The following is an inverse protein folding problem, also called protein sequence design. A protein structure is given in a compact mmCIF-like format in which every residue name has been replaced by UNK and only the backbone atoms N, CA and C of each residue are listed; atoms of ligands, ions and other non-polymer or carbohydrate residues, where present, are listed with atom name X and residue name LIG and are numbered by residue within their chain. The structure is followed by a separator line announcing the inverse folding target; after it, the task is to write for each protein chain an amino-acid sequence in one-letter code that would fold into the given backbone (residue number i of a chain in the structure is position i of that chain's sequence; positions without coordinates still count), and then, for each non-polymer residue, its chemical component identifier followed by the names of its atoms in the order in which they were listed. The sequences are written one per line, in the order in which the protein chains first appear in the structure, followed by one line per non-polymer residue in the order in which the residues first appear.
data_IF_040472854798
#
_entry.id   IF_040472854798
#
_cell.length_a   1.000
_cell.length_b   1.000
_cell.length_c   1.000
_cell.angle_alpha   90.00
_cell.angle_beta   90.00
_cell.angle_gamma   90.00
#
_symmetry.space_group_name_H-M   'P 1'
#
loop_
_entity.id
_entity.type
_entity.pdbx_description
1 polymer ?
#
# COMPACT_ATOMS: atom_id res chain seq x y z
N UNK A 1 34.20 -7.33 5.25
CA UNK A 1 32.69 -7.22 4.85
C UNK A 1 31.93 -7.80 6.14
N UNK A 2 31.64 -6.38 6.62
CA UNK A 2 30.80 -6.17 7.93
C UNK A 2 29.33 -7.02 7.87
N UNK A 3 29.43 -8.23 8.18
CA UNK A 3 28.41 -9.37 8.05
C UNK A 3 26.89 -8.56 8.50
N UNK A 4 26.18 -7.58 7.57
CA UNK A 4 24.60 -7.67 8.54
C UNK A 4 24.23 -8.68 9.29
N UNK A 5 23.91 -8.23 10.63
CA UNK A 5 22.62 -9.22 11.58
C UNK A 5 21.96 -9.65 10.54
N UNK A 6 21.32 -10.75 10.72
CA UNK A 6 19.81 -11.43 10.02
C UNK A 6 18.72 -11.20 10.22
N UNK A 7 18.50 -10.33 11.34
CA UNK A 7 17.47 -9.46 11.50
C UNK A 7 17.26 -8.44 11.25
N UNK A 8 18.32 -7.67 10.59
CA UNK A 8 18.32 -6.27 9.85
C UNK A 8 18.01 -6.66 8.85
N UNK A 9 18.76 -7.57 8.11
CA UNK A 9 18.13 -8.02 6.69
C UNK A 9 16.44 -8.18 6.27
N UNK A 10 16.17 -8.85 7.40
CA UNK A 10 14.23 -9.89 7.63
C UNK A 10 13.96 -8.17 7.71
N UNK A 11 14.40 -6.97 8.88
CA UNK A 11 13.17 -5.84 8.57
C UNK A 11 13.52 -5.50 7.29
N UNK A 12 14.30 -5.15 6.84
CA UNK A 12 14.60 -4.33 5.46
C UNK A 12 13.87 -4.85 4.23
N UNK A 13 14.20 -6.24 4.46
CA UNK A 13 13.07 -6.92 3.48
C UNK A 13 11.65 -6.88 3.23
N UNK A 14 11.07 -7.28 4.96
CA UNK A 14 9.53 -6.81 5.35
C UNK A 14 9.37 -5.52 4.85
N UNK A 15 10.30 -4.53 4.94
CA UNK A 15 10.01 -2.79 4.94
C UNK A 15 9.44 -2.64 3.33
N UNK A 16 10.50 -3.14 2.51
CA UNK A 16 10.53 -2.83 0.96
C UNK A 16 9.14 -3.85 0.78
N UNK A 17 8.84 -4.99 0.92
CA UNK A 17 7.90 -5.80 0.32
C UNK A 17 6.93 -5.11 0.88
N UNK A 18 6.44 -4.26 2.20
CA UNK A 18 5.35 -3.23 2.36
C UNK A 18 5.61 -2.04 1.42
N UNK A 19 6.52 -1.20 1.72
CA UNK A 19 6.50 -0.35 0.74
C UNK A 19 6.33 -0.50 -0.53
N UNK A 20 6.57 -1.88 -1.47
CA UNK A 20 5.62 -2.37 -2.53
C UNK A 20 4.50 -1.97 -2.91
N UNK A 21 4.06 -3.03 -1.78
CA UNK A 21 2.74 -3.27 -1.83
C UNK A 21 1.97 -2.18 -1.46
N UNK A 22 2.49 -0.78 -0.52
CA UNK A 22 1.19 0.01 -0.51
C UNK A 22 1.54 0.87 -1.65
N UNK A 23 2.52 1.31 -2.46
CA UNK A 23 3.25 1.83 -4.21
C UNK A 23 1.90 1.53 -4.72
N UNK A 24 2.05 0.42 -4.97
CA UNK A 24 1.33 -0.76 -5.99
C UNK A 24 -0.34 -0.44 -5.71
N UNK A 25 -1.07 -0.65 -4.85
CA UNK A 25 -2.18 0.11 -3.86
C UNK A 25 -2.45 1.70 -4.46
N UNK A 26 -1.44 2.50 -4.11
CA UNK A 26 -1.78 3.50 -4.02
C UNK A 26 -1.77 3.98 -5.49
N UNK A 27 -1.31 3.35 -6.56
CA UNK A 27 -0.99 3.99 -8.19
C UNK A 27 -2.45 2.86 -8.33
N UNK A 28 -3.21 1.83 -8.34
CA UNK A 28 -4.23 1.17 -8.74
C UNK A 28 -5.23 2.38 -8.31
N UNK A 29 -5.55 2.98 -7.17
CA UNK A 29 -6.34 3.74 -6.17
C UNK A 29 -6.40 4.62 -7.47
N UNK A 30 -5.09 5.72 -7.36
CA UNK A 30 -5.30 7.19 -8.50
C UNK A 30 -5.56 6.64 -9.56
N UNK A 31 -5.09 5.73 -10.66
CA UNK A 31 -5.72 5.23 -11.29
C UNK A 31 -7.52 5.01 -11.50
N UNK A 32 -7.66 4.18 -10.52
CA UNK A 32 -9.45 4.02 -10.01
C UNK A 32 -9.97 4.94 -10.26
N UNK A 33 -9.68 6.56 -9.70
CA UNK A 33 -10.11 7.49 -9.19
C UNK A 33 -10.51 8.40 -10.33
N UNK A 34 -9.04 8.39 -11.56
CA UNK A 34 -9.15 8.74 -12.70
C UNK A 34 -10.36 8.46 -13.55
N UNK A 35 -10.60 6.96 -13.48
CA UNK A 35 -11.39 6.60 -14.18
C UNK A 35 -13.19 6.98 -14.02
N UNK A 36 -13.22 6.88 -12.54
CA UNK A 36 -14.97 7.22 -12.10
C UNK A 36 -14.59 8.48 -12.19
N UNK A 37 -13.75 9.71 -12.29
CA UNK A 37 -14.40 10.84 -12.40
C UNK A 37 -14.50 10.94 -14.02
N UNK A 38 -13.85 10.24 -15.32
CA UNK A 38 -14.59 10.44 -16.51
C UNK A 38 -15.79 9.96 -16.21
N UNK A 39 -16.18 8.57 -15.81
CA UNK A 39 -17.37 8.58 -15.79
C UNK A 39 -18.94 9.34 -15.31
N UNK A 40 -18.38 9.73 -14.05
CA UNK A 40 -18.92 11.47 -13.21
C UNK A 40 -19.36 12.62 -14.21
N UNK A 41 -18.37 12.46 -14.99
CA UNK A 41 -18.51 13.86 -16.08
C UNK A 41 -19.15 13.29 -17.35
N UNK A 42 -19.39 12.08 -17.63
CA UNK A 42 -19.91 11.96 -18.97
C UNK A 42 -21.62 11.23 -18.26
N UNK A 43 -21.64 11.15 -17.23
CA UNK A 43 -23.13 10.97 -16.44
C UNK A 43 -23.96 12.46 -16.24
N UNK A 44 -23.00 13.12 -15.84
CA UNK A 44 -23.37 14.68 -15.39
C UNK A 44 -24.06 15.49 -17.05
N UNK A 45 -23.27 15.11 -18.02
CA UNK A 45 -23.19 15.71 -19.17
C UNK A 45 -24.53 15.08 -19.82
N UNK A 46 -24.99 14.05 -19.27
CA UNK A 46 -26.18 13.37 -20.27
C UNK A 46 -27.58 13.93 -19.36
N UNK A 47 -27.37 14.27 -18.02
CA UNK A 47 -28.16 14.77 -17.53
C UNK A 47 -28.75 16.10 -18.08
N UNK A 48 -27.52 16.83 -17.93
CA UNK A 48 -27.21 18.48 -18.80
C UNK A 48 -28.40 18.03 -20.30
N UNK A 49 -27.89 17.22 -21.03
CA UNK A 49 -28.37 17.41 -22.19
C UNK A 49 -29.54 16.47 -21.65
N UNK A 50 -29.98 15.77 -21.29
CA UNK A 50 -31.98 15.59 -21.55
C UNK A 50 -32.41 16.60 -20.77
N UNK A 51 -31.81 17.86 -19.49
CA UNK A 51 -32.47 18.84 -19.12
C UNK A 51 -32.33 19.76 -20.33
N UNK A 52 -31.66 19.84 -21.25
CA UNK A 52 -31.71 20.85 -22.13
C UNK A 52 -32.47 20.82 -23.39
N UNK A 53 -32.48 19.38 -23.45
CA UNK A 53 -33.74 18.82 -24.43
C UNK A 53 -35.09 19.13 -24.07
N UNK A 54 -35.76 18.50 -22.59
CA UNK A 54 -36.81 18.79 -22.03
C UNK A 54 -36.94 20.48 -22.46
N UNK A 55 -35.93 21.39 -21.80
CA UNK A 55 -36.22 22.61 -22.08
C UNK A 55 -36.66 23.25 -23.35
N UNK A 56 -35.68 22.89 -24.76
CA UNK A 56 -36.28 22.92 -25.90
C UNK A 56 -37.79 22.55 -26.28
N UNK A 57 -37.86 21.43 -25.95
CA UNK A 57 -39.09 21.02 -26.05
C UNK A 57 -40.16 21.73 -25.43
N UNK A 58 -39.87 22.09 -23.98
CA UNK A 58 -41.00 23.02 -23.06
C UNK A 58 -41.23 24.74 -23.89
N UNK A 59 -39.88 25.13 -24.74
CA UNK A 59 -39.80 26.30 -25.27
C UNK A 59 -41.00 26.34 -26.24
N UNK A 60 -40.41 25.01 -27.21
CA UNK A 60 -41.34 25.05 -28.57
C UNK A 60 -43.36 24.72 -28.09
N UNK A 61 -43.28 24.13 -27.46
CA UNK A 61 -44.49 23.75 -26.94
C UNK A 61 -45.48 25.23 -26.48
N UNK A 62 -45.04 26.17 -25.62
CA UNK A 62 -45.20 27.39 -25.14
C UNK A 62 -45.19 28.40 -26.70
N UNK A 63 -44.34 28.01 -27.56
CA UNK A 63 -44.04 29.30 -28.16
C UNK A 63 -43.41 30.47 -27.75
N UNK A 64 -42.50 29.99 -26.40
CA UNK A 64 -41.91 31.20 -26.09
C UNK A 64 -40.31 30.31 -25.85
N UNK A 65 -39.52 31.02 -27.58
CA UNK A 65 -38.10 31.06 -27.60
C UNK A 65 -37.59 32.10 -27.50
N UNK A 66 -37.57 33.39 -26.77
CA UNK A 66 -37.13 34.37 -26.10
C UNK A 66 -36.45 33.81 -24.81
N UNK A 67 -36.98 32.88 -24.28
CA UNK A 67 -36.26 32.50 -22.72
C UNK A 67 -35.38 30.95 -23.18
N UNK A 68 -35.28 30.96 -24.19
CA UNK A 68 -34.29 29.59 -24.31
C UNK A 68 -33.03 29.66 -24.45
N UNK A 69 -32.39 31.23 -24.90
CA UNK A 69 -31.11 31.95 -24.86
C UNK A 69 -30.73 32.41 -23.14
N UNK A 70 -31.61 32.61 -22.18
CA UNK A 70 -31.71 33.03 -20.80
C UNK A 70 -31.74 31.87 -20.51
N UNK A 71 -31.98 30.23 -20.72
CA UNK A 71 -31.88 29.07 -20.18
C UNK A 71 -30.41 29.05 -20.36
N UNK A 72 -29.72 28.65 -21.21
CA UNK A 72 -28.76 28.43 -21.61
C UNK A 72 -27.51 28.92 -21.20
N UNK A 73 -27.92 30.65 -21.10
CA UNK A 73 -26.68 31.18 -20.34
C UNK A 73 -26.99 31.14 -18.61
N UNK A 74 -28.12 30.82 -18.34
CA UNK A 74 -27.91 30.42 -16.61
C UNK A 74 -27.67 29.31 -16.56
N UNK A 75 -27.38 28.14 -17.34
CA UNK A 75 -26.76 26.75 -17.37
C UNK A 75 -25.11 26.80 -17.25
N UNK A 76 -24.58 28.13 -18.84
CA UNK A 76 -22.89 28.15 -17.97
C UNK A 76 -22.88 28.90 -17.17
N UNK A 77 -23.65 29.58 -16.53
CA UNK A 77 -23.28 30.81 -15.41
C UNK A 77 -23.04 29.60 -14.31
N UNK A 78 -23.90 28.27 -13.84
CA UNK A 78 -23.75 27.29 -13.48
C UNK A 78 -22.20 26.37 -12.89
N UNK A 79 -21.58 26.33 -11.77
CA UNK A 79 -20.41 25.61 -11.83
C UNK A 79 -20.59 24.40 -12.18
N UNK A 80 -19.39 24.02 -13.56
CA UNK A 80 -19.39 22.85 -13.81
C UNK A 80 -19.87 22.24 -15.55
N UNK A 81 -20.72 24.00 -16.01
CA UNK A 81 -20.75 23.53 -17.50
C UNK A 81 -20.31 24.64 -18.55
N UNK A 82 -19.71 24.73 -18.98
CA UNK A 82 -19.37 26.02 -20.23
C UNK A 82 -19.12 25.56 -21.74
N UNK A 83 -19.28 26.66 -22.10
CA UNK A 83 -19.94 25.95 -24.19
C UNK A 83 -20.56 25.28 -24.47
N UNK A 84 -22.12 25.81 -23.37
CA UNK A 84 -22.97 24.83 -24.04
C UNK A 84 -23.77 25.18 -25.29
N UNK A 85 -23.65 24.27 -26.41
CA UNK A 85 -24.23 24.56 -27.50
C UNK A 85 -24.98 24.32 -28.10
N UNK A 86 -26.46 24.12 -28.69
CA UNK A 86 -27.19 23.37 -29.16
C UNK A 86 -26.80 23.42 -30.88
N UNK A 87 -26.66 22.48 -31.20
CA UNK A 87 -26.40 21.94 -32.69
C UNK A 87 -27.67 22.11 -33.26
N UNK A 88 -27.65 22.24 -34.84
CA UNK A 88 -28.75 22.17 -35.22
C UNK A 88 -28.10 20.50 -36.49
N UNK A 89 -29.01 19.23 -36.66
CA UNK A 89 -28.57 18.29 -37.77
C UNK A 89 -29.34 18.58 -38.77
N UNK A 90 -29.14 18.33 -40.07
CA UNK A 90 -29.60 18.55 -41.12
C UNK A 90 -31.53 18.40 -41.20
N UNK A 91 -32.16 17.54 -41.00
CA UNK A 91 -33.19 17.72 -40.69
C UNK A 91 -34.20 19.17 -40.32
N UNK A 92 -33.31 19.00 -39.06
CA UNK A 92 -33.66 20.53 -38.07
C UNK A 92 -33.31 21.92 -39.32
N UNK A 93 -32.21 21.75 -40.25
CA UNK A 93 -31.79 23.32 -40.87
C UNK A 93 -32.88 22.99 -42.24
N UNK A 94 -32.97 22.22 -42.91
CA UNK A 94 -34.26 22.04 -44.05
C UNK A 94 -35.70 22.23 -43.07
N UNK A 95 -35.96 21.95 -42.09
CA UNK A 95 -37.31 22.51 -41.50
C UNK A 95 -37.01 23.91 -41.08
N UNK A 96 -36.32 24.29 -40.44
CA UNK A 96 -36.51 25.62 -39.59
C UNK A 96 -35.26 26.79 -40.38
N UNK A 97 -34.95 26.31 -41.12
CA UNK A 97 -33.54 27.10 -41.62
C UNK A 97 -32.23 27.26 -40.72
N UNK A 98 -31.25 28.08 -41.49
CA UNK A 98 -29.65 27.75 -40.90
C UNK A 98 -30.16 29.34 -39.78
N UNK A 99 -30.79 30.51 -39.88
CA UNK A 99 -30.65 31.42 -39.18
C UNK A 99 -31.90 32.02 -37.85
N UNK A 100 -31.94 31.46 -36.95
CA UNK A 100 -32.32 31.87 -35.51
C UNK A 100 -31.78 32.43 -34.60
N UNK A 101 -31.41 32.85 -33.68
CA UNK A 101 -30.98 33.68 -33.40
C UNK A 101 -30.42 32.21 -31.95
N UNK A 102 -29.28 32.08 -31.82
CA UNK A 102 -28.14 31.03 -31.00
C UNK A 102 -27.81 29.79 -31.44
N UNK A 103 -28.49 29.69 -33.18
CA UNK A 103 -27.59 28.58 -33.75
C UNK A 103 -26.41 29.10 -34.10
N UNK A 104 -25.80 27.85 -33.50
CA UNK A 104 -23.57 27.83 -33.60
C UNK A 104 -23.92 27.04 -34.59
N UNK A 105 -22.71 26.89 -35.75
CA UNK A 105 -22.03 26.54 -36.64
C UNK A 105 -21.52 25.04 -36.26
N UNK A 106 -21.21 24.05 -36.09
CA UNK A 106 -20.14 23.07 -35.89
C UNK A 106 -18.96 23.27 -36.18
N UNK A 107 -18.06 23.98 -35.47
CA UNK A 107 -16.66 24.18 -36.31
C UNK A 107 -15.85 23.02 -35.44
N UNK A 108 -16.09 22.29 -34.31
CA UNK A 108 -15.45 21.24 -33.85
C UNK A 108 -15.33 19.94 -34.48
N UNK A 109 -14.51 19.21 -34.96
CA UNK A 109 -14.39 17.74 -35.62
C UNK A 109 -15.61 16.83 -34.82
N UNK A 110 -15.45 16.74 -33.05
CA UNK A 110 -16.20 16.09 -32.38
C UNK A 110 -17.56 16.06 -32.84
N UNK A 111 -18.08 17.47 -33.06
CA UNK A 111 -19.80 17.75 -33.31
C UNK A 111 -20.14 17.61 -34.73
N UNK A 112 -19.28 17.64 -36.09
CA UNK A 112 -19.67 17.32 -37.13
C UNK A 112 -19.33 15.74 -37.23
N UNK A 113 -18.50 15.00 -36.56
CA UNK A 113 -18.58 13.72 -36.24
C UNK A 113 -20.32 13.02 -35.71
N UNK A 114 -20.74 13.73 -34.67
CA UNK A 114 -21.71 13.64 -33.89
C UNK A 114 -22.99 13.22 -34.96
N UNK A 115 -22.87 14.81 -35.35
CA UNK A 115 -23.80 14.98 -36.21
C UNK A 115 -24.19 13.69 -37.88
N UNK A 116 -23.00 13.81 -38.18
CA UNK A 116 -23.09 12.70 -39.06
C UNK A 116 -23.31 11.46 -39.08
N UNK A 117 -22.68 10.68 -37.91
CA UNK A 117 -23.69 9.27 -37.41
C UNK A 117 -24.39 9.34 -36.28
N UNK A 118 -24.32 10.39 -35.65
CA UNK A 118 -25.57 9.43 -34.60
C UNK A 118 -24.98 9.18 -33.15
N UNK A 119 -23.86 9.74 -32.94
CA UNK A 119 -23.03 8.61 -31.29
C UNK A 119 -22.29 9.50 -31.14
N UNK A 120 -22.92 9.56 -29.54
CA UNK A 120 -22.32 10.60 -28.55
C UNK A 120 -20.52 10.43 -28.61
N UNK A 121 -20.02 11.22 -28.37
CA UNK A 121 -18.25 11.34 -28.18
C UNK A 121 -18.13 12.27 -26.81
N UNK A 122 -17.23 11.54 -26.41
CA UNK A 122 -16.70 11.89 -25.00
C UNK A 122 -15.25 12.22 -25.32
N UNK A 123 -14.63 13.41 -24.53
CA UNK A 123 -13.29 13.46 -25.04
C UNK A 123 -12.05 14.73 -23.70
N UNK A 124 -11.57 14.38 -22.88
CA UNK A 124 -10.65 14.81 -22.48
C UNK A 124 -9.71 15.95 -22.52
N UNK A 125 -10.44 17.14 -22.65
CA UNK A 125 -8.88 17.96 -23.29
C UNK A 125 -8.46 19.01 -22.04
N UNK A 126 -7.55 19.50 -22.59
CA UNK A 126 -7.18 20.94 -21.51
C UNK A 126 -7.96 22.36 -22.19
N UNK A 127 -8.85 23.20 -21.76
CA UNK A 127 -9.02 24.22 -22.57
C UNK A 127 -8.33 25.49 -21.02
N UNK A 128 -7.91 26.42 -21.69
CA UNK A 128 -7.82 27.40 -20.85
C UNK A 128 -6.60 27.01 -19.99
N UNK A 129 -5.77 26.12 -19.98
CA UNK A 129 -5.37 25.39 -18.36
C UNK A 129 -6.42 24.67 -17.89
N UNK A 130 -7.46 24.65 -18.05
CA UNK A 130 -8.26 23.29 -16.98
C UNK A 130 -8.55 22.35 -17.47
N UNK A 131 -8.77 21.36 -17.12
CA UNK A 131 -9.18 19.44 -17.46
C UNK A 131 -10.33 19.44 -17.81
N UNK A 132 -11.06 19.64 -19.03
CA UNK A 132 -12.63 19.30 -18.86
C UNK A 132 -12.80 18.30 -20.23
N UNK A 133 -13.98 17.87 -19.63
CA UNK A 133 -14.64 16.36 -20.59
C UNK A 133 -15.17 17.45 -21.74
N UNK A 134 -15.02 17.56 -22.74
CA UNK A 134 -15.76 17.58 -24.06
C UNK A 134 -16.84 16.78 -24.21
N UNK A 135 -17.88 16.82 -24.04
CA UNK A 135 -19.34 15.99 -24.85
C UNK A 135 -20.09 16.64 -25.49
N UNK A 136 -20.16 15.46 -26.80
CA UNK A 136 -21.33 16.18 -27.20
C UNK A 136 -22.05 14.71 -27.96
N UNK A 137 -23.29 15.29 -27.31
CA UNK A 137 -24.53 14.22 -27.12
C UNK A 137 -25.48 14.79 -28.52
N UNK A 138 -25.81 13.66 -29.50
CA UNK A 138 -26.97 13.61 -30.51
C UNK A 138 -28.44 13.67 -29.59
N UNK A 139 -29.03 14.80 -30.60
CA UNK A 139 -30.74 14.13 -30.08
C UNK A 139 -31.22 13.39 -31.35
N UNK A 140 -31.43 12.39 -31.59
CA UNK A 140 -31.99 11.55 -32.52
C UNK A 140 -33.74 11.73 -32.27
N UNK A 141 -34.39 11.33 -33.83
CA UNK A 141 -35.70 11.47 -33.72
C UNK A 141 -36.58 10.37 -33.34
N UNK A 142 -36.80 10.46 -32.13
CA UNK A 142 -37.46 9.12 -31.69
C UNK A 142 -39.01 8.93 -31.38
N UNK A 143 -40.05 8.01 -31.06
CA UNK A 143 -41.42 8.03 -31.33
C UNK A 143 -41.42 8.63 -29.90
N UNK A 144 -40.21 8.16 -28.97
CA UNK A 144 -40.87 8.76 -27.72
C UNK A 144 -39.54 9.08 -26.60
N UNK A 145 -39.46 10.34 -26.58
CA UNK A 145 -38.22 10.99 -26.20
C UNK A 145 -38.87 11.50 -24.79
N UNK A 146 -38.63 11.56 -23.59
CA UNK A 146 -38.98 11.82 -22.26
C UNK A 146 -40.72 11.78 -22.39
N UNK A 147 -41.27 11.19 -22.84
CA UNK A 147 -42.53 10.93 -22.98
C UNK A 147 -43.15 12.03 -24.29
N UNK A 148 -42.34 12.33 -24.89
CA UNK A 148 -42.94 13.18 -26.22
C UNK A 148 -42.08 12.99 -27.69
N UNK A 149 -43.32 12.54 -28.31
CA UNK A 149 -42.92 12.49 -29.52
C UNK A 149 -42.04 13.56 -30.71
N UNK A 150 -40.44 13.23 -30.95
CA UNK A 150 -40.05 14.08 -31.84
C UNK A 150 -40.78 14.80 -33.40
N UNK A 151 -41.07 13.52 -33.98
CA UNK A 151 -41.67 13.67 -35.11
C UNK A 151 -42.86 14.67 -35.26
N UNK A 152 -43.77 14.32 -33.83
CA UNK A 152 -44.91 15.62 -34.08
C UNK A 152 -44.27 16.72 -34.34
N UNK A 153 -43.14 16.99 -34.12
CA UNK A 153 -42.42 18.71 -34.10
C UNK A 153 -41.35 18.66 -35.26
N UNK A 154 -40.66 17.75 -35.45
CA UNK A 154 -40.04 17.34 -36.95
C UNK A 154 -40.52 16.54 -37.85
N UNK A 155 -41.61 17.15 -38.95
CA UNK A 155 -42.55 16.28 -39.71
C UNK A 155 -41.37 15.92 -40.91
N UNK A 156 -40.40 16.82 -41.27
CA UNK A 156 -39.55 16.91 -42.49
C UNK A 156 -38.54 15.60 -42.22
N UNK A 157 -38.00 15.47 -40.72
CA UNK A 157 -37.56 14.26 -39.88
C UNK A 157 -37.69 12.64 -40.32
N UNK A 158 -37.03 11.59 -40.42
CA UNK A 158 -37.38 9.92 -40.37
C UNK A 158 -36.62 9.80 -39.01
N UNK A 159 -37.83 8.59 -38.34
CA UNK A 159 -37.27 8.32 -37.38
C UNK A 159 -35.59 7.16 -37.58
N UNK A 160 -34.79 8.01 -36.47
CA UNK A 160 -33.72 7.28 -35.97
C UNK A 160 -32.56 8.83 -36.88
N UNK A 161 -32.89 9.74 -37.47
CA UNK A 161 -32.11 10.96 -38.14
C UNK A 161 -31.96 11.67 -36.93
N UNK A 162 -30.49 12.66 -37.00
CA UNK A 162 -29.86 13.12 -36.03
C UNK A 162 -30.62 14.60 -36.39
N UNK A 163 -31.27 15.03 -35.11
CA UNK A 163 -32.13 16.32 -34.70
C UNK A 163 -30.77 17.32 -35.10
N UNK A 164 -30.22 16.86 -34.23
CA UNK A 164 -28.84 17.86 -33.72
C UNK A 164 -28.18 17.64 -32.64
N UNK A 165 -27.63 18.00 -32.15
CA UNK A 165 -26.81 17.73 -30.84
C UNK A 165 -26.33 18.94 -29.90
N UNK A 166 -26.43 18.31 -28.54
CA UNK A 166 -25.65 19.56 -27.53
C UNK A 166 -24.55 18.97 -27.07
N UNK A 167 -23.26 20.15 -27.33
CA UNK A 167 -22.14 19.91 -27.12
C UNK A 167 -21.82 20.91 -26.06
N UNK A 168 -20.84 20.52 -25.05
CA UNK A 168 -20.56 21.45 -24.09
C UNK A 168 -19.11 21.14 -23.03
N UNK A 169 -18.50 21.72 -22.54
CA UNK A 169 -17.43 21.47 -21.98
C UNK A 169 -18.00 21.24 -20.43
N UNK A 170 -17.51 19.94 -19.63
CA UNK A 170 -17.74 19.51 -18.33
C UNK A 170 -16.93 19.78 -17.49
N UNK A 171 -16.72 20.72 -16.50
CA UNK A 171 -14.98 21.32 -15.49
C UNK A 171 -14.88 20.08 -14.77
N UNK A 172 -13.74 19.29 -14.64
CA UNK A 172 -13.30 18.33 -14.05
C UNK A 172 -12.67 18.99 -13.03
N UNK A 173 -12.10 20.37 -12.97
CA UNK A 173 -11.21 21.08 -12.01
C UNK A 173 -11.82 20.66 -10.79
N UNK A 174 -12.77 20.35 -10.10
CA UNK A 174 -13.58 20.69 -9.06
C UNK A 174 -13.66 19.03 -8.35
N UNK A 175 -13.37 17.99 -9.81
CA UNK A 175 -13.90 16.42 -9.27
C UNK A 175 -12.44 16.28 -9.13
N UNK A 176 -11.22 16.44 -9.77
CA UNK A 176 -9.77 17.03 -9.67
C UNK A 176 -9.71 17.23 -8.12
N UNK A 177 -9.89 18.76 -7.94
CA UNK A 177 -9.48 19.25 -6.62
C UNK A 177 -9.90 18.24 -5.59
N UNK A 178 -11.10 17.87 -5.49
CA UNK A 178 -11.50 16.45 -4.37
C UNK A 178 -10.64 15.65 -4.34
N UNK A 179 -10.30 15.34 -5.42
CA UNK A 179 -9.53 13.73 -5.89
C UNK A 179 -8.16 14.25 -5.19
N UNK A 180 -7.57 14.73 -5.62
CA UNK A 180 -6.17 15.27 -4.82
C UNK A 180 -5.95 15.44 -3.30
N UNK A 181 -6.80 15.71 -3.11
CA UNK A 181 -7.29 15.97 -1.33
C UNK A 181 -7.67 14.89 -0.51
N UNK A 182 -8.25 14.07 -1.40
CA UNK A 182 -8.51 12.93 -0.60
C UNK A 182 -7.26 12.19 -0.88
N UNK A 183 -6.28 11.79 -1.88
CA UNK A 183 -5.09 11.28 -2.19
C UNK A 183 -4.18 11.79 -1.15
N UNK A 184 -4.08 12.80 -1.45
CA UNK A 184 -3.41 13.33 0.30
C UNK A 184 -3.78 12.86 1.07
N UNK A 185 -4.58 12.74 1.33
CA UNK A 185 -5.04 12.09 2.66
C UNK A 185 -5.09 11.25 2.90
N UNK A 186 -4.87 10.17 2.19
CA UNK A 186 -5.03 8.95 1.98
C UNK A 186 -3.40 8.17 2.27
N UNK A 187 -2.64 9.38 1.44
CA UNK A 187 -1.15 8.95 1.15
C UNK A 187 -0.50 9.60 2.77
N UNK A 188 -0.97 10.25 3.35
CA UNK A 188 -0.84 10.52 4.52
C UNK A 188 -1.25 9.52 6.39
N UNK A 189 -2.26 9.23 5.91
CA UNK A 189 -3.04 8.04 6.62
C UNK A 189 -2.67 6.99 6.49
N UNK A 190 -1.76 6.77 5.27
CA UNK A 190 -0.96 5.46 4.44
C UNK A 190 0.45 5.48 5.14
N UNK A 191 1.11 6.81 5.21
CA UNK A 191 2.75 6.82 5.67
C UNK A 191 2.61 6.73 7.05
N UNK A 192 1.65 7.22 7.78
CA UNK A 192 1.44 7.26 9.18
C UNK A 192 1.35 5.97 9.73
N UNK A 193 0.20 5.18 9.25
CA UNK A 193 0.22 3.78 9.38
C UNK A 193 1.49 2.64 9.09
N UNK A 194 2.41 2.78 8.06
CA UNK A 194 3.41 2.42 7.72
C UNK A 194 4.45 2.53 8.58
N UNK A 195 4.61 3.98 8.99
CA UNK A 195 5.82 4.01 10.06
C UNK A 195 5.51 3.39 11.55
N UNK A 196 4.24 3.25 11.53
CA UNK A 196 3.85 3.01 13.18
C UNK A 196 3.67 1.22 12.75
N UNK A 197 3.52 0.63 11.92
CA UNK A 197 3.59 -1.11 11.44
C UNK A 197 5.38 -1.13 11.39
N UNK A 198 6.34 -0.82 10.96
CA UNK A 198 7.80 -0.68 10.77
C UNK A 198 8.61 -0.48 12.03
N UNK A 199 7.98 0.44 13.03
CA UNK A 199 7.92 0.92 14.20
C UNK A 199 7.79 -0.53 14.92
N UNK A 200 6.65 -1.28 15.16
CA UNK A 200 5.98 -2.55 15.81
C UNK A 200 6.70 -3.94 14.99
N UNK A 201 7.23 -4.16 13.90
CA UNK A 201 7.58 -5.06 13.19
C UNK A 201 9.28 -5.15 13.69
N UNK A 202 9.66 -3.68 13.76
CA UNK A 202 11.15 -3.77 14.22
C UNK A 202 10.96 -4.07 15.99
N UNK A 203 10.84 -3.18 16.45
CA UNK A 203 10.25 -3.65 18.22
C UNK A 203 9.72 -5.23 18.25
N UNK A 204 8.93 -5.41 17.65
CA UNK A 204 8.79 -7.51 18.03
C UNK A 204 9.58 -8.03 17.46
N UNK A 205 10.68 -7.69 16.00
CA UNK A 205 11.70 -9.07 16.11
C UNK A 205 13.35 -8.57 17.02
N UNK A 206 13.35 -7.68 17.30
CA UNK A 206 13.90 -7.22 18.17
C UNK A 206 14.20 -7.79 19.42
N UNK A 207 12.56 -7.67 19.63
CA UNK A 207 12.39 -8.32 21.90
C UNK A 207 12.26 -9.89 21.22
N UNK A 208 11.77 -10.43 20.41
CA UNK A 208 11.46 -11.70 19.93
C UNK A 208 12.65 -12.37 19.93
N UNK A 209 13.30 -12.29 18.41
CA UNK A 209 14.40 -13.26 18.22
C UNK A 209 15.80 -12.22 18.12
N UNK A 210 15.85 -11.30 18.19
CA UNK A 210 17.51 -10.51 18.07
C UNK A 210 17.82 -10.61 19.18
N UNK A 211 17.60 -9.98 20.32
CA UNK A 211 18.11 -10.31 21.91
C UNK A 211 18.40 -11.42 22.59
N UNK A 212 17.46 -12.69 22.15
CA UNK A 212 17.32 -14.01 22.85
C UNK A 212 19.07 -14.42 21.95
N UNK A 213 18.99 -14.48 20.52
CA UNK A 213 19.80 -15.11 20.14
C UNK A 213 21.41 -13.89 20.22
N UNK A 214 21.21 -13.17 20.32
CA UNK A 214 22.10 -12.43 20.51
C UNK A 214 22.89 -12.94 22.03
N UNK A 215 21.71 -12.95 23.55
CA UNK A 215 22.61 -13.70 24.39
C UNK A 215 22.78 -14.76 24.22
N UNK A 216 22.25 -16.02 23.90
CA UNK A 216 22.87 -16.81 23.76
C UNK A 216 24.57 -16.95 22.85
N UNK A 217 24.47 -16.44 22.12
CA UNK A 217 25.73 -16.30 21.00
C UNK A 217 26.92 -15.92 22.05
N UNK A 218 26.18 -14.90 22.75
CA UNK A 218 27.46 -13.92 23.97
C UNK A 218 28.12 -14.97 24.61
N UNK A 219 27.37 -15.94 25.48
CA UNK A 219 27.44 -16.92 26.53
C UNK A 219 27.73 -17.95 25.51
N UNK A 220 27.56 -18.26 24.69
CA UNK A 220 28.86 -19.71 24.10
C UNK A 220 30.05 -19.14 23.91
N UNK A 221 30.18 -17.44 23.52
CA UNK A 221 31.50 -17.33 22.58
C UNK A 221 31.86 -16.69 24.14
N UNK A 222 31.69 -16.61 25.07
CA UNK A 222 32.53 -16.82 26.98
C UNK A 222 32.67 -17.62 27.47
N UNK A 223 31.94 -18.87 27.26
CA UNK A 223 32.14 -20.07 27.29
C UNK A 223 33.42 -20.87 26.93
N UNK A 224 33.70 -20.77 25.35
CA UNK A 224 34.46 -20.79 24.33
C UNK A 224 35.65 -20.33 24.55
N UNK A 225 35.56 -18.73 24.79
CA UNK A 225 37.17 -18.35 25.49
C UNK A 225 37.65 -18.96 26.70
N UNK A 226 36.77 -19.76 27.75
CA UNK A 226 37.70 -20.20 28.62
C UNK A 226 37.15 -19.25 30.23
N UNK A 227 36.47 -18.44 29.81
CA UNK A 227 35.67 -17.01 31.12
C UNK A 227 34.53 -17.39 31.10
N UNK A 228 33.98 -18.16 30.73
CA UNK A 228 32.59 -18.60 30.74
C UNK A 228 31.58 -18.61 32.01
N UNK A 229 31.21 -17.79 32.55
CA UNK A 229 30.07 -18.22 33.91
C UNK A 229 28.95 -19.14 33.45
N UNK A 230 29.08 -20.43 34.06
CA UNK A 230 28.35 -21.49 34.11
C UNK A 230 27.43 -21.72 34.94
N UNK A 231 26.83 -20.21 35.32
CA UNK A 231 25.72 -20.24 36.21
C UNK A 231 24.96 -19.52 35.68
N UNK A 232 25.02 -18.86 34.36
CA UNK A 232 23.50 -17.99 34.06
C UNK A 232 22.96 -18.68 32.84
N UNK A 233 22.10 -18.13 33.00
CA UNK A 233 20.45 -19.06 32.56
C UNK A 233 19.74 -17.82 31.49
N UNK A 234 19.35 -18.59 30.75
CA UNK A 234 18.92 -17.55 29.59
C UNK A 234 17.56 -18.07 30.24
N UNK A 235 16.41 -16.65 29.93
CA UNK A 235 15.16 -16.10 30.82
C UNK A 235 13.98 -17.05 29.37
N UNK A 236 13.25 -18.19 30.20
CA UNK A 236 12.26 -18.59 29.18
C UNK A 236 11.15 -17.83 29.78
N UNK A 237 10.85 -17.07 28.66
CA UNK A 237 9.57 -16.01 28.44
C UNK A 237 8.62 -16.69 27.94
N UNK A 238 8.82 -17.26 26.75
CA UNK A 238 7.86 -18.11 26.09
C UNK A 238 7.98 -19.74 25.78
N UNK A 239 6.70 -20.40 25.48
CA UNK A 239 6.78 -21.44 25.13
C UNK A 239 6.34 -21.68 23.32
N UNK A 240 7.57 -20.91 22.83
CA UNK A 240 7.86 -20.95 21.03
C UNK A 240 8.97 -21.34 21.12
N UNK A 241 9.96 -21.86 19.20
CA UNK A 241 11.21 -22.13 19.27
C UNK A 241 12.24 -21.70 19.96
N UNK A 242 12.40 -20.22 20.36
CA UNK A 242 13.17 -19.42 20.60
C UNK A 242 13.12 -19.89 21.93
N UNK A 243 12.00 -20.25 22.89
CA UNK A 243 11.81 -20.56 24.36
C UNK A 243 12.50 -21.95 24.19
N UNK A 244 11.94 -22.94 23.48
CA UNK A 244 12.81 -24.40 23.44
C UNK A 244 14.05 -24.38 22.97
N UNK A 245 14.59 -23.46 22.53
CA UNK A 245 16.13 -23.59 22.41
C UNK A 245 16.94 -22.72 23.45
N UNK A 246 16.29 -22.10 24.05
CA UNK A 246 16.95 -21.31 25.39
C UNK A 246 16.84 -22.52 26.29
N UNK A 247 15.49 -23.38 26.27
CA UNK A 247 15.41 -24.13 27.66
C UNK A 247 16.79 -25.24 27.38
N UNK A 248 16.81 -25.62 25.58
CA UNK A 248 17.69 -26.40 25.60
C UNK A 248 19.57 -25.83 26.08
N UNK A 249 19.68 -24.40 25.49
CA UNK A 249 20.73 -24.41 26.22
C UNK A 249 21.08 -24.11 27.87
N UNK A 250 19.55 -23.84 28.49
CA UNK A 250 20.04 -23.60 30.12
C UNK A 250 20.46 -25.27 29.86
N UNK A 251 19.58 -26.28 29.76
CA UNK A 251 20.43 -28.16 30.41
C UNK A 251 21.38 -28.17 30.01
N UNK A 252 22.25 -27.79 28.79
CA UNK A 252 23.56 -27.92 28.68
C UNK A 252 24.10 -27.38 29.44
N UNK A 253 23.93 -26.03 29.71
CA UNK A 253 24.82 -25.41 31.04
C UNK A 253 24.62 -25.73 32.59
N UNK A 254 23.30 -26.64 32.64
CA UNK A 254 23.48 -27.84 34.15
C UNK A 254 24.35 -28.70 33.71
N UNK A 255 24.42 -28.92 32.36
CA UNK A 255 25.56 -30.47 32.60
C UNK A 255 26.70 -30.19 32.48
N UNK A 256 27.33 -29.43 31.85
CA UNK A 256 28.72 -28.59 31.71
C UNK A 256 29.26 -28.26 33.33
N UNK A 257 28.24 -27.58 34.00
CA UNK A 257 28.73 -27.26 35.21
C UNK A 257 28.71 -28.61 36.54
N UNK A 258 27.84 -29.68 36.04
CA UNK A 258 28.07 -31.25 36.89
C UNK A 258 29.07 -32.03 36.14
N UNK A 259 29.82 -31.30 34.91
CA UNK A 259 30.80 -32.33 34.65
C UNK A 259 31.93 -31.55 35.11
N UNK A 260 32.01 -30.00 35.23
CA UNK A 260 32.97 -29.56 35.87
C UNK A 260 33.27 -29.79 37.30
N UNK A 261 32.25 -29.65 38.36
CA UNK A 261 32.30 -30.13 39.50
C UNK A 261 32.50 -31.23 39.32
N UNK A 262 32.45 -32.33 38.50
CA UNK A 262 32.71 -33.78 38.70
C UNK A 262 34.55 -33.64 38.47
N UNK A 263 34.59 -33.02 37.48
CA UNK A 263 36.72 -33.36 37.29
C UNK A 263 36.89 -32.30 38.76
N UNK A 264 36.50 -31.12 38.93
CA UNK A 264 37.36 -30.68 40.20
C UNK A 264 37.17 -31.42 41.20
N UNK A 265 36.42 -32.63 41.87
CA UNK A 265 35.96 -33.24 42.81
C UNK A 265 37.37 -34.37 42.54
N UNK A 266 37.16 -34.86 41.74
CA UNK A 266 38.18 -35.90 40.61
C UNK A 266 39.58 -35.59 40.39
N UNK A 267 39.82 -34.23 40.39
CA UNK A 267 41.01 -33.56 40.35
C UNK A 267 41.74 -33.51 41.92
N UNK A 268 40.67 -32.68 42.82
CA UNK A 268 40.86 -33.05 44.24
C UNK A 268 41.51 -34.43 45.19
N UNK A 269 40.83 -35.32 44.65
CA UNK A 269 41.32 -36.81 44.46
C UNK A 269 42.04 -37.26 44.81
N UNK A 270 42.57 -37.08 43.49
CA UNK A 270 44.41 -37.25 42.58
C UNK A 270 45.08 -36.68 43.83
N UNK A 271 44.95 -35.13 43.67
CA UNK A 271 45.67 -34.45 44.37
C UNK A 271 46.35 -35.05 46.06
N UNK A 272 44.71 -35.21 46.70
CA UNK A 272 44.82 -36.01 47.85
C UNK A 272 45.87 -37.28 47.88
N UNK A 273 45.23 -38.27 46.87
CA UNK A 273 46.24 -39.50 46.98
C UNK A 273 47.48 -39.37 46.49
N UNK A 274 48.12 -38.37 45.52
CA UNK A 274 49.38 -38.09 45.47
C UNK A 274 50.11 -37.39 47.02
N UNK A 275 49.55 -37.00 47.59
CA UNK A 275 50.06 -36.38 49.15
C UNK A 275 49.94 -37.66 49.58
N UNK A 276 49.54 -38.58 50.08
CA UNK A 276 49.53 -39.67 50.74
C UNK A 276 50.47 -40.58 50.45
N UNK A 277 50.67 -40.59 48.54
CA UNK A 277 51.86 -41.55 48.36
C UNK A 277 52.92 -40.75 48.72
N UNK A 278 53.35 -39.11 48.78
CA UNK A 278 54.36 -38.50 49.01
C UNK A 278 54.33 -38.95 50.48
N UNK A 279 54.16 -39.05 51.41
CA UNK A 279 53.95 -39.23 53.34
C UNK A 279 54.04 -40.81 53.21
N UNK A 280 53.57 -41.60 52.04
CA UNK A 280 53.87 -43.15 52.69
C UNK A 280 55.31 -43.29 51.86
N UNK A 281 56.00 -42.70 50.73
CA UNK A 281 57.34 -42.94 50.84
C UNK A 281 58.38 -42.63 51.55
N UNK A 282 58.01 -40.82 51.80
CA UNK A 282 58.97 -40.03 53.08
C UNK A 282 59.15 -41.21 54.11
N UNK A 283 57.93 -41.98 54.86
CA UNK A 283 57.69 -42.72 55.92
C UNK A 283 58.84 -44.16 55.62
N UNK A 284 58.55 -44.32 53.84
CA UNK A 284 59.64 -45.88 53.89
C UNK A 284 60.90 -45.20 53.84
N UNK A 285 60.98 -43.97 53.35
CA UNK A 285 62.69 -43.70 53.50
C UNK A 285 63.09 -43.33 54.65
N UNK A 286 62.32 -43.33 55.51
CA UNK A 286 63.08 -42.81 56.85
C UNK A 286 62.93 -44.38 57.58
N UNK A 287 62.00 -45.23 57.35
CA UNK A 287 62.29 -46.55 57.80
C UNK A 287 63.04 -47.54 57.90
N UNK A 288 63.93 -47.40 56.24
CA UNK A 288 64.79 -47.43 55.37
C UNK A 288 66.16 -47.33 55.78
N UNK A 289 66.04 -46.19 56.24
CA UNK A 289 67.43 -45.33 56.84
C UNK A 289 67.43 -45.91 57.97
N UNK A 290 66.56 -45.76 59.18
CA UNK A 290 66.49 -46.46 60.07
C UNK A 290 66.92 -48.25 60.49
N UNK A 291 66.50 -48.50 59.45
CA UNK A 291 67.04 -49.97 59.21
C UNK A 291 68.39 -50.90 58.85
N UNK A 292 68.54 -49.82 57.87
CA UNK A 292 70.29 -49.30 57.35
C UNK A 292 71.03 -49.19 58.24
N UNK A 293 70.60 -48.26 59.34
CA UNK A 293 71.29 -48.02 60.69
C UNK A 293 71.51 -49.29 61.79
N UNK A 294 70.18 -49.68 61.74
CA UNK A 294 70.53 -51.09 62.90
C UNK A 294 70.83 -52.40 62.29
N UNK A 295 71.26 -52.82 61.15
CA UNK A 295 71.96 -53.42 60.14
C UNK A 295 73.00 -53.12 60.02
N UNK A 296 73.79 -52.07 59.76
CA UNK A 296 75.12 -51.73 60.11
C UNK A 296 75.85 -51.80 61.44
N UNK A 297 74.39 -51.74 62.62
CA UNK A 297 74.62 -51.69 63.91
C UNK A 297 75.23 -53.18 64.37
N UNK A 298 74.19 -54.15 63.68
CA UNK A 298 74.41 -55.65 64.10
C UNK A 298 75.40 -56.49 63.23
N UNK A 299 76.21 -55.55 61.96
CA UNK A 299 77.39 -55.97 61.42
C UNK A 299 78.38 -55.82 62.44
N UNK A 300 78.36 -54.67 63.11
CA UNK A 300 80.09 -54.22 64.13
C UNK A 300 79.67 -54.90 65.44
N UNK A 301 79.35 -55.82 66.00
CA UNK A 301 78.74 -56.27 67.08
C UNK A 301 79.14 -58.04 66.82
#
# INVERSE_FOLDING_TARGET
MQTQKIWIRLVITITCLMAGGSALILWWVAREQQHTAVEQAQEFAQSVHQMTMAQLMFAKATRNYARQGYYLEQVEQSRGVRNLRVLRGEPTVRQFGEREQGVVVPDDPLEKATLADGKPRYEVRNENGAEVLKAVIPAIAERRYLGKECLECHDEAKEGEVLGAVSMSVQMDTLNRNIRESLLTTIVVAAVLGVVLVIFVYVFIRNTLARPLEDMTRNLTEIASGEGDLTRRLVLRREDEVGLASAAFNRMMDQLQRLIGQVNQSAGEVAGAATALDQGTARIAAGSAEQSQRSSSAAAG
#
